data_IF_248947949284
#
_entry.id   IF_248947949284
#
_cell.length_a   1.000
_cell.length_b   1.000
_cell.length_c   1.000
_cell.angle_alpha   90.00
_cell.angle_beta   90.00
_cell.angle_gamma   90.00
#
_symmetry.space_group_name_H-M   'P 1'
#
loop_
_entity.id
_entity.type
_entity.pdbx_description
1 polymer ?
#
# COMPACT_ATOMS: atom_id res chain seq x y z
N UNK A 1 45.54 -54.15 3.58
CA UNK A 1 45.12 -53.12 4.69
C UNK A 1 43.89 -53.06 4.89
N UNK A 2 43.13 -53.80 6.01
CA UNK A 2 43.39 -53.48 7.58
C UNK A 2 42.26 -52.24 7.34
N UNK A 3 41.24 -52.10 8.09
CA UNK A 3 40.48 -52.05 9.34
C UNK A 3 39.27 -50.70 8.99
N UNK A 4 38.49 -50.94 9.03
CA UNK A 4 38.18 -50.47 10.65
C UNK A 4 37.02 -49.24 10.86
N UNK A 5 35.83 -49.43 10.95
CA UNK A 5 34.56 -49.58 11.91
C UNK A 5 35.28 -48.40 13.28
N UNK A 6 34.33 -47.14 13.49
CA UNK A 6 33.72 -47.18 14.75
C UNK A 6 32.85 -45.75 14.23
N UNK A 7 31.50 -46.27 14.62
CA UNK A 7 30.57 -46.44 15.67
C UNK A 7 30.70 -45.75 16.92
N UNK A 8 29.38 -44.53 17.40
CA UNK A 8 28.55 -44.28 18.38
C UNK A 8 29.36 -43.33 19.18
N UNK A 9 29.44 -41.76 19.03
CA UNK A 9 29.84 -41.12 20.56
C UNK A 9 28.68 -40.36 21.21
N UNK A 10 27.77 -41.34 21.93
CA UNK A 10 26.63 -40.62 22.78
C UNK A 10 27.88 -40.18 23.97
N UNK A 11 27.06 -38.94 24.45
CA UNK A 11 27.26 -38.67 26.08
C UNK A 11 28.19 -36.96 26.96
N UNK A 12 27.29 -36.37 26.73
CA UNK A 12 27.39 -35.65 27.88
C UNK A 12 28.30 -34.65 28.38
N UNK A 13 28.82 -33.43 28.44
CA UNK A 13 28.99 -32.69 29.58
C UNK A 13 28.35 -31.42 29.29
N UNK A 14 26.94 -31.10 29.93
CA UNK A 14 26.71 -30.19 31.16
C UNK A 14 27.63 -28.68 31.03
N UNK A 15 26.73 -27.80 30.88
CA UNK A 15 26.39 -26.35 31.36
C UNK A 15 25.02 -25.97 31.81
N UNK A 16 25.27 -26.20 33.30
CA UNK A 16 23.80 -25.90 33.38
C UNK A 16 24.03 -24.14 33.67
N UNK A 17 22.49 -23.37 33.17
CA UNK A 17 22.52 -21.89 33.37
C UNK A 17 23.04 -21.11 32.65
N UNK A 18 21.95 -20.61 31.44
CA UNK A 18 21.70 -19.27 31.40
C UNK A 18 19.93 -18.98 30.67
N UNK A 19 19.28 -19.48 32.09
CA UNK A 19 18.44 -18.08 31.64
C UNK A 19 17.45 -17.27 30.53
N UNK A 20 16.86 -17.54 29.75
CA UNK A 20 15.69 -16.62 28.82
C UNK A 20 16.12 -15.13 29.35
N UNK A 21 16.32 -14.08 28.87
CA UNK A 21 15.22 -13.23 28.43
C UNK A 21 14.60 -13.33 27.10
N UNK A 22 13.12 -13.83 26.70
CA UNK A 22 12.61 -12.44 26.79
C UNK A 22 12.61 -11.80 25.76
N UNK A 23 12.01 -11.22 25.30
CA UNK A 23 11.42 -10.27 23.76
C UNK A 23 12.47 -10.00 22.80
N UNK A 24 12.11 -10.13 21.78
CA UNK A 24 11.71 -9.51 20.82
C UNK A 24 10.53 -10.12 19.64
N UNK A 25 9.51 -10.60 19.85
CA UNK A 25 8.34 -9.26 19.74
C UNK A 25 8.28 -8.66 18.90
N UNK A 26 8.70 -8.73 17.60
CA UNK A 26 8.47 -7.78 15.74
C UNK A 26 6.99 -7.73 16.85
N UNK A 27 6.69 -6.47 16.83
CA UNK A 27 5.31 -5.91 16.96
C UNK A 27 4.60 -6.19 15.27
N UNK A 28 3.70 -7.18 15.55
CA UNK A 28 3.17 -7.46 14.92
C UNK A 28 2.15 -6.42 14.24
N UNK A 29 3.20 -6.01 12.75
CA UNK A 29 1.97 -4.50 12.43
C UNK A 29 0.57 -4.73 12.89
N UNK A 30 0.61 -3.49 13.40
CA UNK A 30 -0.84 -3.00 13.63
C UNK A 30 -1.80 -3.77 12.32
N UNK A 31 -3.07 -4.58 12.89
CA UNK A 31 -3.73 -4.66 11.50
C UNK A 31 -4.44 -3.02 10.95
N UNK A 32 -4.11 -2.85 9.99
CA UNK A 32 -3.97 -1.69 9.25
C UNK A 32 -6.05 -2.19 9.06
N UNK A 33 -6.36 -1.16 8.83
CA UNK A 33 -7.94 -0.66 8.88
C UNK A 33 -8.70 -1.24 7.30
N UNK A 34 -8.55 -2.35 7.65
CA UNK A 34 -9.51 -3.05 6.16
C UNK A 34 -10.40 -2.11 5.42
N UNK A 35 -9.47 -1.65 4.93
CA UNK A 35 -10.07 -0.94 3.85
C UNK A 35 -10.68 -1.66 2.60
N UNK A 36 -11.99 -1.63 2.64
CA UNK A 36 -13.26 -2.06 2.36
C UNK A 36 -12.71 -2.03 0.60
N UNK A 37 -12.80 -3.35 0.77
CA UNK A 37 -12.04 -3.83 -0.79
C UNK A 37 -13.10 -3.66 -1.99
N UNK A 38 -12.80 -1.92 -2.61
CA UNK A 38 -14.06 -1.60 -3.30
C UNK A 38 -13.81 -2.76 -4.64
N UNK A 39 -15.39 -3.55 -4.60
CA UNK A 39 -15.32 -4.64 -5.77
C UNK A 39 -15.26 -3.42 -7.36
N UNK A 40 -15.26 -2.45 -7.16
CA UNK A 40 -14.95 -1.10 -8.82
C UNK A 40 -13.26 -1.53 -9.18
N UNK A 41 -12.60 -2.28 -7.68
CA UNK A 41 -11.12 -1.80 -7.83
C UNK A 41 -10.53 -3.21 -8.92
N UNK A 42 -11.24 -4.14 -8.38
CA UNK A 42 -10.94 -5.50 -9.18
C UNK A 42 -11.24 -5.32 -10.64
N UNK A 43 -12.24 -4.78 -11.44
CA UNK A 43 -12.36 -4.51 -12.58
C UNK A 43 -11.90 -2.75 -13.21
N UNK A 44 -11.68 -2.27 -12.39
CA UNK A 44 -11.23 -0.91 -12.92
C UNK A 44 -10.32 -0.58 -14.70
N UNK A 45 -8.96 -1.12 -14.25
CA UNK A 45 -8.31 -1.28 -15.05
C UNK A 45 -8.79 -2.02 -16.19
N UNK A 46 -9.63 -2.72 -16.45
CA UNK A 46 -10.63 -3.53 -17.43
C UNK A 46 -11.41 -2.49 -18.12
N UNK A 47 -11.82 -1.91 -17.02
CA UNK A 47 -12.77 -0.27 -17.67
C UNK A 47 -12.38 0.71 -17.86
N UNK A 48 -11.39 1.41 -17.84
CA UNK A 48 -10.89 2.51 -17.57
C UNK A 48 -9.24 2.53 -17.85
N UNK A 49 -8.59 1.70 -18.28
CA UNK A 49 -7.16 1.49 -18.25
C UNK A 49 -6.74 1.63 -16.92
N UNK A 50 -5.01 1.75 -17.01
CA UNK A 50 -4.22 1.75 -16.23
C UNK A 50 -4.26 3.12 -15.38
N UNK A 51 -4.33 3.84 -16.32
CA UNK A 51 -4.03 5.41 -16.30
C UNK A 51 -5.55 6.30 -15.71
N UNK A 52 -6.34 5.34 -15.97
CA UNK A 52 -8.02 5.97 -15.66
C UNK A 52 -8.66 5.27 -14.59
N UNK A 53 -7.69 4.41 -14.16
CA UNK A 53 -7.71 3.56 -12.76
C UNK A 53 -7.50 4.05 -11.96
N UNK A 54 -5.66 4.49 -12.19
CA UNK A 54 -5.09 5.31 -11.17
C UNK A 54 -5.89 6.66 -10.89
N UNK A 55 -6.09 7.47 -11.76
CA UNK A 55 -6.71 8.76 -11.65
C UNK A 55 -8.12 8.66 -11.10
N UNK A 56 -8.60 7.39 -11.62
CA UNK A 56 -9.61 7.44 -10.22
C UNK A 56 -9.84 7.42 -8.79
N UNK A 57 -8.78 6.27 -8.47
CA UNK A 57 -8.60 6.38 -7.48
C UNK A 57 -7.62 7.53 -6.39
N UNK A 58 -7.25 8.06 -6.98
CA UNK A 58 -6.29 9.36 -6.46
C UNK A 58 -7.41 9.93 -6.51
N UNK A 59 -8.25 10.14 -7.10
CA UNK A 59 -9.46 11.50 -7.28
C UNK A 59 -10.75 11.13 -5.83
N UNK A 60 -10.60 9.49 -5.53
CA UNK A 60 -11.32 9.77 -4.39
C UNK A 60 -10.89 9.58 -3.32
N UNK A 61 -9.43 9.42 -2.72
CA UNK A 61 -8.19 9.92 -2.06
C UNK A 61 -8.42 11.04 -2.14
N UNK A 62 -8.33 12.25 -3.03
CA UNK A 62 -8.15 13.94 -3.01
C UNK A 62 -9.47 14.05 -2.69
N UNK A 63 -11.10 13.72 -2.71
CA UNK A 63 -11.58 13.76 -2.10
C UNK A 63 -11.90 13.66 -0.73
N UNK A 64 -11.38 12.32 -0.17
CA UNK A 64 -11.17 12.74 1.35
C UNK A 64 -10.06 12.95 2.08
N UNK A 65 -9.18 13.23 1.36
CA UNK A 65 -8.02 14.25 1.90
C UNK A 65 -8.43 15.97 1.90
N UNK A 66 -9.22 15.99 0.88
CA UNK A 66 -9.00 17.81 0.97
C UNK A 66 -9.68 18.39 1.83
N UNK A 67 -9.22 19.68 2.66
CA UNK A 67 -9.46 20.14 4.28
C UNK A 67 -9.09 19.59 5.18
N UNK A 68 -8.13 17.89 5.03
CA UNK A 68 -7.67 17.54 6.47
C UNK A 68 -5.79 16.95 6.07
N UNK A 69 -5.42 18.49 6.64
CA UNK A 69 -3.45 17.99 6.41
C UNK A 69 -3.22 16.69 6.98
N UNK A 70 -3.61 16.28 8.26
CA UNK A 70 -3.00 15.10 8.99
C UNK A 70 -2.79 13.60 8.11
N UNK A 71 -3.48 13.65 6.97
CA UNK A 71 -3.87 11.99 6.55
C UNK A 71 -2.82 11.64 5.22
N UNK A 72 -1.78 12.79 5.04
CA UNK A 72 -0.79 12.36 3.53
C UNK A 72 -0.47 11.27 4.10
N UNK A 73 0.60 11.06 4.98
CA UNK A 73 1.46 9.55 4.55
C UNK A 73 0.46 8.21 4.79
N UNK A 74 -0.72 8.55 5.83
CA UNK A 74 -1.79 7.44 5.93
C UNK A 74 -2.22 7.14 3.96
N UNK A 75 -2.24 8.23 3.25
CA UNK A 75 -3.20 8.44 2.30
C UNK A 75 -2.20 7.61 1.16
N UNK A 76 -0.92 7.64 1.46
CA UNK A 76 0.06 7.36 0.38
C UNK A 76 0.15 5.67 0.18
N UNK A 77 0.07 5.50 1.42
CA UNK A 77 0.01 4.17 1.73
C UNK A 77 -1.55 3.33 1.28
N UNK A 78 -2.36 3.87 1.65
CA UNK A 78 -3.58 3.15 1.40
C UNK A 78 -3.97 3.46 -0.54
N UNK A 79 -3.10 4.60 -1.33
CA UNK A 79 -2.71 4.50 -2.52
C UNK A 79 -2.08 3.69 -3.01
N UNK A 80 -0.87 3.33 -2.34
CA UNK A 80 -0.13 2.12 -2.80
C UNK A 80 -0.61 0.71 -3.01
N UNK A 81 -1.68 0.84 -1.66
CA UNK A 81 -2.10 -0.78 -1.24
C UNK A 81 -3.14 -0.64 -2.62
N UNK A 82 -4.03 0.19 -2.84
CA UNK A 82 -5.12 0.17 -3.96
C UNK A 82 -4.62 -0.25 -5.66
N UNK A 83 -3.34 0.66 -5.50
CA UNK A 83 -2.68 -0.03 -6.72
C UNK A 83 -2.16 -0.96 -7.08
N UNK A 84 -1.14 -1.71 -6.12
CA UNK A 84 -1.35 -3.09 -5.98
C UNK A 84 -2.20 -4.58 -6.42
N UNK A 85 -3.38 -3.80 -5.51
CA UNK A 85 -4.73 -4.76 -5.31
C UNK A 85 -5.54 -4.75 -7.05
N UNK A 86 -5.15 -3.54 -7.64
CA UNK A 86 -5.86 -2.93 -8.95
C UNK A 86 -4.87 -3.77 -9.75
N UNK A 87 -3.55 -3.95 -9.68
CA UNK A 87 -2.70 -4.43 -10.85
C UNK A 87 -2.46 -3.41 -12.23
N UNK A 88 -2.57 -1.77 -10.66
CA UNK A 88 -1.86 -0.69 -12.04
C UNK A 88 -0.50 -0.90 -12.74
N UNK A 89 -0.36 -1.11 -13.78
CA UNK A 89 0.82 -0.61 -14.33
C UNK A 89 0.73 1.10 -14.73
N UNK A 90 2.15 1.79 -14.19
CA UNK A 90 2.82 2.42 -14.80
C UNK A 90 3.67 3.07 -15.62
N UNK A 91 4.29 1.97 -16.35
CA UNK A 91 5.12 2.13 -17.64
C UNK A 91 4.34 2.97 -18.58
N UNK A 92 5.11 3.93 -18.80
CA UNK A 92 4.54 5.22 -20.14
C UNK A 92 3.16 6.05 -19.29
N UNK A 93 3.08 5.58 -18.08
CA UNK A 93 2.14 6.53 -17.37
C UNK A 93 3.11 8.02 -16.25
N UNK A 94 2.84 9.21 -16.85
CA UNK A 94 3.93 9.91 -15.65
C UNK A 94 2.18 10.38 -14.58
N UNK A 95 3.02 10.90 -13.15
CA UNK A 95 2.40 10.69 -12.25
C UNK A 95 1.43 12.30 -12.89
N UNK A 96 1.90 13.44 -13.50
CA UNK A 96 1.41 14.55 -13.63
C UNK A 96 -0.22 14.31 -14.65
N UNK A 97 -0.04 12.88 -15.59
CA UNK A 97 -0.99 12.79 -16.34
C UNK A 97 -2.43 12.28 -15.55
N UNK A 98 -1.85 11.25 -14.50
CA UNK A 98 -2.88 10.26 -13.61
C UNK A 98 -3.48 11.62 -12.52
N UNK A 99 -2.47 12.66 -12.14
CA UNK A 99 -3.44 13.93 -11.27
C UNK A 99 -4.01 14.52 -12.51
N UNK A 100 -3.42 15.19 -13.79
CA UNK A 100 -4.33 15.64 -14.30
C UNK A 100 -5.75 15.23 -14.49
N UNK A 101 -5.44 14.07 -14.65
CA UNK A 101 -6.99 13.56 -15.20
C UNK A 101 -7.69 13.14 -13.73
N UNK A 102 -7.55 12.55 -12.92
CA UNK A 102 -7.88 12.69 -11.25
C UNK A 102 -8.85 13.66 -10.81
N UNK A 103 -7.99 15.11 -11.32
CA UNK A 103 -8.63 15.82 -11.13
C UNK A 103 -9.47 17.05 -12.07
N UNK A 104 -9.46 16.84 -12.94
CA UNK A 104 -9.92 17.37 -14.48
C UNK A 104 -11.60 16.53 -14.41
N UNK A 105 -11.08 15.21 -14.39
CA UNK A 105 -12.36 14.11 -14.86
C UNK A 105 -13.60 13.41 -13.74
N UNK A 106 -12.74 13.11 -13.31
CA UNK A 106 -12.51 12.28 -11.70
C UNK A 106 -13.38 12.93 -10.84
N UNK A 107 -12.59 14.33 -10.29
CA UNK A 107 -13.33 15.20 -9.18
C UNK A 107 -14.51 15.18 -8.97
N UNK A 108 -14.51 15.88 -10.22
CA UNK A 108 -16.22 16.76 -10.12
C UNK A 108 -17.22 15.41 -10.36
N UNK A 109 -17.40 14.14 -10.48
CA UNK A 109 -17.79 13.29 -10.48
C UNK A 109 -17.89 12.45 -9.73
N UNK A 110 -16.84 12.35 -8.41
CA UNK A 110 -16.95 11.75 -7.39
C UNK A 110 -17.26 12.81 -5.38
N UNK A 111 -16.50 13.77 -6.25
CA UNK A 111 -17.02 14.98 -5.33
C UNK A 111 -17.45 16.38 -5.50
N UNK A 112 -18.22 16.86 -6.19
CA UNK A 112 -18.91 17.89 -6.53
C UNK A 112 -18.51 19.32 -6.07
N UNK A 113 -18.95 18.40 -4.70
CA UNK A 113 -18.77 20.23 -3.96
C UNK A 113 -17.38 20.65 -3.32
N UNK A 114 -16.59 19.68 -2.96
CA UNK A 114 -15.04 19.53 -3.05
C UNK A 114 -14.09 19.95 -4.41
N UNK A 115 -14.55 19.35 -5.35
CA UNK A 115 -13.91 19.99 -6.64
C UNK A 115 -13.03 21.32 -6.96
N UNK A 116 -14.00 21.72 -6.79
CA UNK A 116 -13.40 23.24 -6.62
C UNK A 116 -11.89 23.49 -5.63
N UNK A 117 -12.25 23.04 -4.66
CA UNK A 117 -10.91 23.45 -4.11
C UNK A 117 -9.63 22.22 -4.54
N UNK A 118 -10.47 21.14 -4.79
CA UNK A 118 -9.36 20.47 -5.04
C UNK A 118 -8.07 21.30 -6.34
N UNK A 119 -9.14 22.06 -7.25
CA UNK A 119 -8.55 21.92 -8.47
C UNK A 119 -7.99 23.42 -7.94
N UNK A 120 -7.96 24.08 -7.13
CA UNK A 120 -7.16 25.14 -6.62
C UNK A 120 -5.88 24.83 -5.76
N UNK A 121 -5.59 23.59 -5.47
CA UNK A 121 -4.86 23.28 -5.09
C UNK A 121 -3.69 22.46 -5.96
N UNK A 122 -3.90 22.28 -7.44
CA UNK A 122 -3.12 21.67 -8.74
C UNK A 122 -3.58 22.99 -9.31
N UNK A 123 -3.79 24.03 -9.49
CA UNK A 123 -3.70 25.11 -10.23
C UNK A 123 -4.09 26.52 -9.27
N UNK A 124 -2.91 26.66 -8.20
CA UNK A 124 -3.18 28.18 -7.85
C UNK A 124 -3.23 29.13 -8.60
N UNK A 125 -3.65 30.02 -8.91
CA UNK A 125 -3.58 31.32 -9.37
C UNK A 125 -2.77 32.51 -9.16
#
# INVERSE_FOLDING_TARGET
>A
MSSGWWRWGCCLALLPGLKAPALAQLPEPPPLPAVPVNPELANCVTRYGHTGCAARLYAQLLCRSVGDPAISEQLEQQLAEQYEQAAIDFRGITPEQVETAAVRYYSPMLCPEKSPQIRQLFNPS
#
